data_IF_413276862371
#
_entry.id   IF_413276862371
#
_cell.length_a   1.000
_cell.length_b   1.000
_cell.length_c   1.000
_cell.angle_alpha   90.00
_cell.angle_beta   90.00
_cell.angle_gamma   90.00
#
_symmetry.space_group_name_H-M   'P 1'
#
loop_
_entity.id
_entity.type
_entity.pdbx_description
1 polymer ?
#
# COMPACT_ATOMS: atom_id res chain seq x y z
N UNK A 1 7.08 20.66 9.18
CA UNK A 1 7.89 19.29 8.79
C UNK A 1 7.86 17.74 9.99
N UNK A 2 8.72 18.25 11.30
CA UNK A 2 8.41 17.52 12.35
C UNK A 2 6.87 17.42 12.79
N UNK A 3 5.91 18.74 13.27
CA UNK A 3 4.84 18.63 13.94
C UNK A 3 4.12 17.75 12.85
N UNK A 4 3.86 17.81 11.82
CA UNK A 4 2.70 17.36 10.98
C UNK A 4 2.85 15.44 11.55
N UNK A 5 4.67 15.18 10.95
CA UNK A 5 4.57 14.00 11.22
C UNK A 5 4.22 13.52 12.43
N UNK A 6 4.51 14.06 13.68
CA UNK A 6 4.42 13.69 15.24
C UNK A 6 2.82 13.72 15.13
N UNK A 7 1.98 14.62 14.48
CA UNK A 7 0.63 14.51 14.31
C UNK A 7 0.42 12.83 13.84
N UNK A 8 0.01 13.13 12.59
CA UNK A 8 -0.08 12.17 12.09
C UNK A 8 0.56 10.64 12.68
N UNK A 9 1.55 10.43 13.29
CA UNK A 9 2.19 9.34 13.80
C UNK A 9 1.03 9.38 15.42
N UNK A 10 0.47 10.11 16.12
CA UNK A 10 0.18 10.06 16.63
C UNK A 10 -1.88 9.32 16.70
N UNK A 11 -2.20 9.75 15.89
CA UNK A 11 -3.03 8.96 14.82
C UNK A 11 -2.69 7.64 14.57
N UNK A 12 -1.70 7.56 13.70
CA UNK A 12 -1.75 6.05 13.58
C UNK A 12 -1.56 5.08 14.76
N UNK A 13 -0.80 5.64 15.80
CA UNK A 13 -0.93 5.08 17.50
C UNK A 13 -1.98 5.01 18.11
N UNK A 14 -3.40 5.46 17.31
CA UNK A 14 -4.59 5.64 18.31
C UNK A 14 -4.98 4.53 17.52
N UNK A 15 -5.07 3.73 16.43
CA UNK A 15 -5.69 2.90 15.28
C UNK A 15 -5.57 1.60 16.14
N UNK A 16 -6.71 0.98 16.25
CA UNK A 16 -7.25 -0.46 16.46
C UNK A 16 -6.80 -1.51 15.35
N UNK A 17 -6.81 -2.53 15.25
CA UNK A 17 -6.76 -3.87 14.15
C UNK A 17 -7.73 -3.90 13.44
N UNK A 18 -7.86 -3.90 12.31
CA UNK A 18 -9.35 -3.87 11.65
C UNK A 18 -9.92 -2.57 11.11
N UNK A 19 -9.36 -1.10 11.50
CA UNK A 19 -9.72 0.18 11.63
C UNK A 19 -9.65 0.23 9.90
N UNK A 20 -10.05 1.00 9.07
CA UNK A 20 -10.08 1.78 7.44
C UNK A 20 -9.71 3.23 7.77
N UNK A 21 -8.47 3.64 7.09
CA UNK A 21 -8.52 4.64 7.24
C UNK A 21 -8.32 5.49 5.61
N UNK A 22 -9.56 6.60 5.56
CA UNK A 22 -9.22 7.21 4.14
C UNK A 22 -8.81 7.99 4.24
N UNK A 23 -7.73 8.59 3.25
CA UNK A 23 -7.34 9.97 3.36
C UNK A 23 -7.25 10.38 1.97
N UNK A 24 -7.60 11.51 1.86
CA UNK A 24 -8.52 12.51 1.27
C UNK A 24 -7.49 13.41 0.87
N UNK A 25 -7.51 13.98 -0.59
CA UNK A 25 -6.18 14.99 -0.92
C UNK A 25 -6.55 15.25 -2.43
N UNK A 26 -6.48 16.50 -2.56
CA UNK A 26 -6.65 17.07 -4.01
C UNK A 26 -5.16 17.10 -4.85
N UNK A 27 -5.53 17.59 -6.04
CA UNK A 27 -4.15 17.69 -7.07
C UNK A 27 -2.87 17.89 -6.46
N UNK A 28 -1.78 17.02 -5.63
CA UNK A 28 -0.95 17.56 -5.15
C UNK A 28 0.32 16.33 -5.16
N UNK A 29 1.51 16.42 -4.46
CA UNK A 29 2.06 15.61 -4.21
C UNK A 29 2.05 14.71 -2.72
N UNK A 30 0.62 14.69 -2.27
CA UNK A 30 0.33 14.15 -1.00
C UNK A 30 0.20 12.82 -1.02
N UNK A 31 0.09 12.05 -1.93
CA UNK A 31 -0.10 10.57 -2.05
C UNK A 31 1.42 10.10 -2.27
N UNK A 32 2.19 10.56 -2.53
CA UNK A 32 3.80 9.91 -2.53
C UNK A 32 4.17 10.29 -1.35
N UNK A 33 4.40 11.16 -0.75
CA UNK A 33 4.75 11.85 0.78
C UNK A 33 4.02 10.91 1.96
N UNK A 34 3.09 10.52 1.97
CA UNK A 34 2.00 9.74 2.22
C UNK A 34 2.82 8.15 2.59
N UNK A 35 2.69 8.06 0.96
CA UNK A 35 3.21 6.36 1.13
C UNK A 35 4.73 6.78 1.37
N UNK A 36 5.84 7.37 1.60
CA UNK A 36 6.74 7.36 2.17
C UNK A 36 7.15 7.22 3.40
N UNK A 37 5.44 8.54 4.15
CA UNK A 37 5.18 8.66 5.62
C UNK A 37 4.53 6.68 6.12
N UNK A 38 4.01 5.77 5.34
CA UNK A 38 3.52 4.63 5.86
C UNK A 38 4.50 3.61 5.80
N UNK A 39 5.32 3.68 4.76
CA UNK A 39 6.57 2.70 5.13
C UNK A 39 7.30 3.14 5.42
N UNK A 40 7.79 4.53 6.35
CA UNK A 40 8.70 4.69 7.06
C UNK A 40 8.14 4.40 8.96
N UNK A 41 6.75 4.74 8.82
CA UNK A 41 6.25 4.17 10.11
C UNK A 41 6.21 2.93 10.39
N UNK A 42 5.42 2.07 9.24
CA UNK A 42 5.51 0.73 9.47
C UNK A 42 7.22 0.06 9.65
N UNK A 43 8.04 0.43 9.24
CA UNK A 43 9.27 -0.12 9.21
C UNK A 43 10.55 0.17 11.04
N UNK A 44 9.56 1.35 11.36
CA UNK A 44 9.89 1.75 12.62
C UNK A 44 9.11 0.72 13.68
N UNK A 45 8.05 0.20 13.64
CA UNK A 45 7.07 -0.55 14.28
C UNK A 45 7.50 -2.13 13.64
N UNK A 46 8.42 -2.39 13.25
CA UNK A 46 8.45 -3.44 12.78
C UNK A 46 7.66 -4.48 11.98
N UNK A 47 6.30 -4.17 11.57
CA UNK A 47 5.08 -4.15 10.58
C UNK A 47 5.35 -4.68 9.31
N UNK A 48 5.10 -5.61 8.82
CA UNK A 48 4.82 -5.69 7.50
C UNK A 48 3.45 -4.89 6.88
N UNK A 49 3.83 -4.78 5.57
CA UNK A 49 3.38 -3.49 4.46
C UNK A 49 3.02 -4.27 3.32
N UNK A 50 1.90 -4.40 3.25
CA UNK A 50 1.29 -5.19 2.03
C UNK A 50 0.36 -4.07 0.65
N UNK A 51 0.82 -3.64 -0.35
CA UNK A 51 0.12 -2.69 -0.98
C UNK A 51 -1.07 -3.36 -2.11
N UNK A 52 -1.98 -2.93 -2.04
CA UNK A 52 -2.93 -3.28 -3.23
C UNK A 52 -3.04 -2.10 -3.83
N UNK A 53 -2.17 -2.11 -5.29
CA UNK A 53 -1.96 -1.64 -6.18
C UNK A 53 -2.92 -1.43 -7.72
N UNK A 54 -3.90 -0.96 -7.73
CA UNK A 54 -4.77 -0.76 -8.45
C UNK A 54 -4.51 0.10 -9.21
N UNK A 55 -4.69 -0.44 -10.78
CA UNK A 55 -4.43 0.66 -12.27
C UNK A 55 -3.08 1.20 -12.23
N UNK A 56 -2.36 0.63 -12.00
CA UNK A 56 -0.51 1.15 -12.16
C UNK A 56 -0.40 2.46 -10.86
N UNK A 57 -1.80 3.04 -9.87
CA UNK A 57 -1.03 3.92 -8.85
C UNK A 57 -0.26 3.76 -8.57
N UNK A 58 0.73 2.63 -7.41
CA UNK A 58 1.64 2.73 -7.22
C UNK A 58 3.28 3.01 -8.09
N UNK A 59 3.27 2.62 -9.66
CA UNK A 59 3.99 3.03 -10.60
C UNK A 59 3.63 4.45 -10.91
N UNK A 60 3.11 5.41 -10.78
CA UNK A 60 2.69 6.75 -10.71
C UNK A 60 3.32 6.89 -9.34
N UNK A 61 3.18 6.99 -8.28
CA UNK A 61 3.59 7.17 -6.66
C UNK A 61 5.35 6.91 -7.14
N UNK A 62 6.04 6.11 -7.57
CA UNK A 62 7.40 5.56 -7.47
C UNK A 62 7.76 6.54 -8.67
N UNK A 63 7.43 6.66 -10.08
CA UNK A 63 7.61 7.64 -11.13
C UNK A 63 7.69 8.97 -10.37
N UNK A 64 6.93 9.84 -9.66
CA UNK A 64 6.76 11.12 -8.93
C UNK A 64 8.42 10.85 -7.82
N UNK A 65 8.55 9.98 -6.84
CA UNK A 65 9.28 10.15 -6.25
C UNK A 65 10.54 9.86 -6.90
N UNK A 66 11.12 9.15 -8.14
CA UNK A 66 12.22 9.31 -9.01
C UNK A 66 12.37 10.78 -8.92
N UNK A 67 11.33 10.82 -10.13
CA UNK A 67 11.47 12.46 -10.35
C UNK A 67 11.76 13.68 -9.64
N UNK A 68 11.37 13.49 -8.57
CA UNK A 68 11.83 14.28 -7.46
C UNK A 68 13.12 14.06 -6.17
N UNK A 69 14.24 13.42 -6.82
CA UNK A 69 15.20 12.39 -6.47
C UNK A 69 15.27 11.92 -5.01
N UNK A 70 13.92 11.25 -4.72
CA UNK A 70 14.16 10.25 -3.60
C UNK A 70 14.33 9.17 -4.49
N UNK A 71 15.09 8.55 -3.23
CA UNK A 71 15.39 7.13 -3.45
C UNK A 71 14.50 5.65 -3.71
N UNK A 72 13.85 5.10 -4.58
CA UNK A 72 12.87 4.09 -4.97
C UNK A 72 13.54 2.54 -4.96
N UNK A 73 14.63 2.61 -4.42
CA UNK A 73 14.98 0.53 -4.11
C UNK A 73 13.94 -0.01 -2.84
N UNK A 74 14.07 0.89 -1.69
CA UNK A 74 12.95 0.31 -0.78
C UNK A 74 10.91 -0.13 -1.36
N UNK A 75 11.20 0.10 -2.74
CA UNK A 75 9.88 -0.37 -3.93
C UNK A 75 9.88 -1.98 -3.42
N UNK A 76 11.48 -2.84 -3.63
CA UNK A 76 11.43 -3.90 -4.02
C UNK A 76 11.38 -5.17 -2.84
N UNK A 77 11.80 -4.45 -1.59
CA UNK A 77 11.02 -4.88 -0.23
C UNK A 77 9.33 -5.24 -0.23
N UNK A 78 8.93 -3.98 -0.27
CA UNK A 78 7.13 -4.14 -0.57
C UNK A 78 6.67 -5.61 -0.85
N UNK A 79 5.91 -5.84 -0.70
CA UNK A 79 4.83 -7.19 -0.73
C UNK A 79 3.48 -6.14 -1.58
N UNK A 80 3.47 -6.74 -2.88
CA UNK A 80 2.34 -5.79 -3.75
C UNK A 80 1.23 -6.86 -4.21
N UNK A 81 -0.20 -6.48 -3.86
CA UNK A 81 -1.02 -7.73 -4.69
C UNK A 81 -1.85 -6.09 -5.94
N UNK A 82 -1.26 -6.91 -6.98
CA UNK A 82 -1.64 -5.98 -8.19
C UNK A 82 -2.90 -6.18 -8.84
N UNK A 83 -3.81 -5.01 -9.09
CA UNK A 83 -5.19 -5.39 -9.94
C UNK A 83 -5.26 -4.21 -10.44
N UNK A 84 -5.97 -5.12 -11.86
CA UNK A 84 -5.40 -4.33 -13.24
C UNK A 84 -3.83 -3.94 -13.14
N UNK A 85 -3.99 -2.99 -14.37
CA UNK A 85 -2.56 -2.80 -14.93
C UNK A 85 -1.28 -3.68 -15.50
N UNK A 86 -0.65 -2.20 -15.13
CA UNK A 86 0.64 -3.60 -16.38
C UNK A 86 2.14 -3.47 -15.92
N UNK A 87 2.18 -2.14 -15.01
CA UNK A 87 3.96 -1.76 -14.89
C UNK A 87 4.06 -2.47 -13.60
N UNK A 88 5.00 -3.18 -13.39
CA UNK A 88 5.63 -3.80 -12.40
C UNK A 88 6.69 -3.28 -11.05
N UNK A 89 6.14 -2.58 -9.81
CA UNK A 89 6.76 -2.60 -8.78
C UNK A 89 6.42 -3.42 -7.44
N UNK A 90 7.59 -3.15 -7.01
CA UNK A 90 7.62 -3.91 -5.64
C UNK A 90 7.63 -5.68 -6.11
N UNK A 91 7.37 -6.17 -5.07
CA UNK A 91 7.69 -8.28 -5.42
C UNK A 91 5.74 -7.90 -5.34
N UNK A 92 5.91 -8.25 -6.42
CA UNK A 92 4.14 -8.73 -6.96
C UNK A 92 3.90 -9.88 -6.20
N UNK A 93 2.96 -10.37 -5.29
CA UNK A 93 2.81 -11.59 -4.54
C UNK A 93 1.83 -12.38 -5.86
N UNK A 94 0.78 -11.02 -6.37
CA UNK A 94 -0.46 -11.43 -7.02
C UNK A 94 -0.73 -10.70 -7.99
N UNK A 95 -0.97 -10.92 -9.30
CA UNK A 95 -1.88 -10.14 -9.92
C UNK A 95 -3.40 -10.65 -10.13
N UNK A 96 -4.08 -9.75 -10.53
CA UNK A 96 -5.82 -9.58 -10.10
C UNK A 96 -6.22 -9.10 -11.67
N UNK A 97 -6.64 -9.63 -12.87
CA UNK A 97 -7.29 -9.45 -13.87
C UNK A 97 -8.00 -7.81 -13.06
N UNK A 98 -8.39 -6.77 -14.21
CA UNK A 98 -9.91 -6.03 -13.89
C UNK A 98 -11.27 -6.75 -13.87
N UNK A 99 -11.24 -7.81 -14.84
CA UNK A 99 -12.57 -8.03 -15.21
C UNK A 99 -13.65 -8.66 -14.58
N UNK A 100 -12.77 -8.55 -12.87
CA UNK A 100 -13.64 -8.81 -11.55
C UNK A 100 -14.19 -7.59 -11.40
N UNK A 101 -15.23 -7.71 -10.99
CA UNK A 101 -16.14 -6.39 -10.09
C UNK A 101 -15.03 -6.03 -8.39
N UNK A 102 -14.67 -5.07 -8.76
CA UNK A 102 -13.73 -4.69 -7.70
C UNK A 102 -14.35 -5.25 -5.55
N UNK A 103 -15.50 -5.02 -5.91
CA UNK A 103 -16.26 -5.65 -4.70
C UNK A 103 -16.01 -7.18 -4.35
N UNK A 104 -15.59 -8.25 -5.49
CA UNK A 104 -15.61 -9.42 -5.50
C UNK A 104 -14.03 -10.33 -5.39
N UNK A 105 -13.19 -8.93 -5.77
CA UNK A 105 -11.54 -9.23 -5.28
C UNK A 105 -11.31 -9.30 -3.61
N UNK A 106 -12.06 -8.41 -2.88
CA UNK A 106 -12.09 -8.44 -1.85
C UNK A 106 -12.85 -9.62 -1.24
N UNK A 107 -14.13 -10.37 -1.60
CA UNK A 107 -14.54 -11.59 -1.41
C UNK A 107 -13.62 -12.70 -1.66
N UNK A 108 -12.71 -13.07 -2.63
CA UNK A 108 -11.67 -13.55 -3.11
C UNK A 108 -10.17 -13.78 -1.92
N UNK A 109 -10.29 -12.46 -1.17
CA UNK A 109 -9.39 -12.45 -0.07
C UNK A 109 -9.84 -13.30 1.17
N UNK A 110 -11.46 -13.49 1.46
CA UNK A 110 -11.63 -14.54 2.51
C UNK A 110 -11.69 -15.93 2.00
N UNK A 111 -11.70 -16.00 1.12
CA UNK A 111 -12.26 -17.73 0.95
C UNK A 111 -10.68 -18.38 0.64
N UNK A 112 -9.57 -17.78 -0.19
CA UNK A 112 -7.88 -17.99 -0.12
C UNK A 112 -7.41 -18.38 1.00
N UNK A 113 -7.66 -17.41 1.92
CA UNK A 113 -6.75 -17.18 3.27
C UNK A 113 -7.15 -17.86 4.01
N UNK A 114 -8.34 -18.46 4.36
CA UNK A 114 -9.20 -19.40 5.28
C UNK A 114 -8.94 -20.88 4.94
N UNK A 115 -9.19 -20.74 3.34
CA UNK A 115 -8.77 -22.42 3.05
C UNK A 115 -6.74 -22.65 3.03
N UNK A 116 -5.78 -21.79 3.31
CA UNK A 116 -4.76 -22.00 3.65
C UNK A 116 -4.39 -22.64 5.25
N UNK A 117 -5.38 -22.32 6.14
CA UNK A 117 -5.29 -22.18 7.54
C UNK A 117 -6.25 -23.91 7.66
N UNK A 118 -6.86 -24.36 6.80
CA UNK A 118 -6.73 -25.89 6.98
C UNK A 118 -6.71 -27.08 6.21
N UNK A 119 -5.20 -26.91 6.25
CA UNK A 119 -4.60 -28.50 6.24
C UNK A 119 -3.61 -28.80 7.47
N UNK A 120 -3.95 -30.02 7.68
CA UNK A 120 -2.96 -30.31 9.30
C UNK A 120 -1.57 -30.74 8.37
#
# INVERSE_FOLDING_TARGET
MRRAFEAVTRIMDSLKMGETVLLIYDESLIPEFSFLFFVEYASRKDMPVIVDDILDSLYVIKQHLEFIGIDTKFFEDITVIKVGGTNIVGNVHQHIPLEVPIGRSTAWRLEKFTRRRVVP
#
